data_IF_080152918852
#
_entry.id   IF_080152918852
#
_cell.length_a   1.000
_cell.length_b   1.000
_cell.length_c   1.000
_cell.angle_alpha   90.00
_cell.angle_beta   90.00
_cell.angle_gamma   90.00
#
_symmetry.space_group_name_H-M   'P 1'
#
loop_
_entity.id
_entity.type
_entity.pdbx_description
1 polymer ?
#
# COMPACT_ATOMS: atom_id res chain seq x y z
N UNK A 1 23.47 -5.71 -11.13
CA UNK A 1 22.62 -4.32 -11.65
C UNK A 1 23.01 -3.80 -12.22
N UNK A 2 22.07 -2.87 -13.71
CA UNK A 2 22.89 -1.56 -14.44
C UNK A 2 21.97 -0.70 -14.32
N UNK A 3 22.64 0.29 -14.67
CA UNK A 3 21.82 1.72 -14.30
C UNK A 3 22.58 2.54 -15.70
N UNK A 4 21.07 2.77 -16.46
CA UNK A 4 20.04 3.06 -17.20
C UNK A 4 20.34 4.57 -17.02
N UNK A 5 20.64 5.64 -17.83
CA UNK A 5 20.27 6.98 -17.99
C UNK A 5 19.72 7.27 -19.13
N UNK A 6 18.84 8.21 -18.96
CA UNK A 6 18.43 9.01 -20.32
C UNK A 6 17.83 10.31 -20.04
N UNK A 7 17.52 10.73 -21.47
CA UNK A 7 17.49 12.18 -21.38
C UNK A 7 18.21 13.05 -21.55
N UNK A 8 18.09 14.48 -22.08
CA UNK A 8 19.41 15.34 -22.63
C UNK A 8 19.97 16.22 -21.57
N UNK A 9 19.41 16.10 -20.22
CA UNK A 9 20.71 16.33 -19.30
C UNK A 9 21.80 15.28 -18.70
N UNK A 10 21.14 13.84 -18.77
CA UNK A 10 22.00 12.94 -18.99
C UNK A 10 23.27 13.08 -19.55
N UNK A 11 23.24 14.01 -20.72
CA UNK A 11 24.90 14.33 -21.69
C UNK A 11 25.74 15.38 -21.03
N UNK A 12 24.87 16.12 -20.10
CA UNK A 12 26.16 16.77 -18.98
C UNK A 12 27.37 16.01 -18.76
N UNK A 13 28.20 15.68 -18.29
CA UNK A 13 29.54 15.51 -17.70
C UNK A 13 29.21 15.38 -16.14
N UNK A 14 29.03 15.95 -15.47
CA UNK A 14 29.00 16.65 -14.29
C UNK A 14 27.59 15.94 -13.57
N UNK A 15 26.67 15.73 -14.38
CA UNK A 15 25.66 15.34 -13.92
C UNK A 15 26.14 13.49 -13.86
N UNK A 16 26.56 13.11 -14.89
CA UNK A 16 27.56 11.97 -14.95
C UNK A 16 27.93 11.33 -13.84
N UNK A 17 28.85 12.40 -13.35
CA UNK A 17 30.12 11.98 -12.41
C UNK A 17 28.92 11.78 -11.07
N UNK A 18 27.82 12.93 -10.76
CA UNK A 18 26.92 12.62 -9.67
C UNK A 18 26.65 11.36 -9.28
N UNK A 19 25.78 11.21 -9.89
CA UNK A 19 25.12 9.52 -10.64
C UNK A 19 26.39 8.27 -10.21
N UNK A 20 26.95 8.89 -10.99
CA UNK A 20 28.48 7.63 -10.85
C UNK A 20 28.59 7.44 -9.18
N UNK A 21 28.69 8.54 -8.26
CA UNK A 21 29.39 8.58 -7.22
C UNK A 21 28.43 8.20 -6.43
N UNK A 22 26.82 8.56 -6.80
CA UNK A 22 26.07 8.51 -5.59
C UNK A 22 25.51 6.88 -5.63
N UNK A 23 25.10 6.21 -6.62
CA UNK A 23 24.92 5.17 -7.12
C UNK A 23 25.90 3.91 -7.02
N UNK A 24 27.38 4.12 -6.67
CA UNK A 24 28.31 3.61 -6.91
C UNK A 24 28.64 2.66 -7.95
N UNK A 25 28.54 3.12 -8.95
CA UNK A 25 28.99 2.71 -10.02
C UNK A 25 30.56 2.74 -10.69
N UNK A 26 30.69 2.16 -11.21
CA UNK A 26 32.19 1.81 -11.65
C UNK A 26 33.35 2.64 -12.90
N UNK A 27 33.34 3.74 -11.58
CA UNK A 27 33.81 4.94 -12.37
C UNK A 27 35.16 4.89 -13.72
N UNK A 28 35.73 3.51 -13.45
CA UNK A 28 36.92 3.39 -14.05
C UNK A 28 36.01 3.39 -15.59
N UNK A 29 35.11 2.69 -15.96
CA UNK A 29 34.35 1.94 -17.17
C UNK A 29 34.14 3.53 -17.58
N UNK A 30 33.96 3.26 -19.61
CA UNK A 30 33.26 4.43 -20.19
C UNK A 30 31.93 5.11 -19.27
N UNK A 31 31.62 6.21 -19.59
CA UNK A 31 30.54 6.72 -18.93
C UNK A 31 30.30 6.61 -17.45
N UNK A 32 31.58 6.81 -16.55
CA UNK A 32 31.65 5.96 -15.13
C UNK A 32 30.44 4.87 -14.76
N UNK A 33 30.59 3.19 -15.93
CA UNK A 33 29.64 2.69 -15.65
C UNK A 33 28.59 2.89 -15.95
N UNK A 34 27.74 4.44 -16.21
CA UNK A 34 26.27 4.58 -16.13
C UNK A 34 25.85 4.03 -18.00
N UNK A 35 24.98 3.06 -18.46
CA UNK A 35 24.53 2.94 -19.53
C UNK A 35 23.72 3.75 -20.47
N UNK A 36 23.65 4.06 -21.39
CA UNK A 36 23.02 4.85 -21.80
C UNK A 36 22.54 4.39 -23.79
N UNK A 37 22.01 2.68 -23.37
CA UNK A 37 21.35 2.40 -24.40
C UNK A 37 19.99 2.37 -25.10
N UNK A 38 19.41 2.90 -23.98
CA UNK A 38 17.77 3.38 -24.21
C UNK A 38 17.90 4.42 -25.44
N UNK A 39 17.26 4.35 -26.68
CA UNK A 39 16.89 5.59 -26.95
C UNK A 39 15.81 6.85 -26.28
N UNK A 40 16.64 7.83 -25.72
CA UNK A 40 16.07 9.00 -25.55
C UNK A 40 14.54 9.60 -26.09
N UNK A 41 14.41 9.63 -27.13
CA UNK A 41 13.17 10.08 -27.69
C UNK A 41 12.09 8.97 -28.09
N UNK A 42 12.25 7.65 -27.86
CA UNK A 42 11.04 6.55 -27.86
C UNK A 42 10.97 5.95 -26.48
N UNK A 43 11.94 6.20 -25.82
CA UNK A 43 12.09 4.89 -24.34
C UNK A 43 10.90 5.34 -23.61
N UNK A 44 10.16 6.54 -22.95
CA UNK A 44 9.19 6.97 -22.56
C UNK A 44 7.86 6.35 -23.07
N UNK A 45 7.93 6.21 -24.86
CA UNK A 45 6.45 5.85 -25.26
C UNK A 45 6.49 4.68 -25.30
N UNK A 46 7.15 3.54 -25.09
CA UNK A 46 7.67 2.55 -25.29
C UNK A 46 7.36 1.66 -23.77
N UNK A 47 7.73 2.43 -22.67
CA UNK A 47 7.43 2.37 -21.33
C UNK A 47 6.08 2.53 -21.41
N UNK A 48 5.36 3.35 -21.58
CA UNK A 48 3.93 3.73 -21.42
C UNK A 48 3.32 2.64 -22.08
N UNK A 49 3.59 2.43 -23.55
CA UNK A 49 2.79 0.93 -24.23
C UNK A 49 3.36 -0.27 -23.06
N UNK A 50 4.32 -0.83 -22.84
CA UNK A 50 4.03 -1.49 -21.92
C UNK A 50 3.53 -1.53 -20.67
N UNK A 51 3.44 -0.71 -20.06
CA UNK A 51 2.42 -0.43 -19.28
C UNK A 51 1.31 -0.28 -18.87
N UNK A 52 0.78 -0.24 -20.21
CA UNK A 52 -0.66 -0.28 -20.92
C UNK A 52 -1.09 -1.38 -21.27
N UNK A 53 -0.10 -2.87 -21.76
CA UNK A 53 -0.18 -3.49 -22.22
C UNK A 53 -0.37 -4.62 -20.79
N UNK A 54 0.29 -4.45 -19.60
CA UNK A 54 0.42 -5.15 -18.50
C UNK A 54 -1.03 -5.13 -17.70
N UNK A 55 -1.57 -3.76 -17.66
CA UNK A 55 -2.78 -3.39 -17.68
C UNK A 55 -3.75 -4.04 -18.04
N UNK A 56 -3.67 -4.07 -19.01
CA UNK A 56 -4.73 -4.35 -19.91
C UNK A 56 -5.19 -6.06 -19.78
N UNK A 57 -6.39 -6.93 -19.86
CA UNK A 57 -6.89 -7.89 -19.70
C UNK A 57 -6.46 -8.61 -20.92
N UNK A 58 -6.41 -7.86 -22.26
CA UNK A 58 -6.70 -8.55 -23.49
C UNK A 58 -5.12 -8.68 -23.45
N UNK A 59 -4.27 -8.44 -22.81
CA UNK A 59 -2.61 -8.70 -23.16
C UNK A 59 -2.00 -9.88 -22.30
N UNK A 60 -1.92 -10.91 -22.41
CA UNK A 60 -0.76 -12.02 -21.64
C UNK A 60 0.81 -11.52 -21.93
N UNK A 61 1.13 -10.74 -21.02
CA UNK A 61 2.67 -10.08 -21.13
C UNK A 61 3.51 -10.73 -19.72
N UNK A 62 4.69 -10.47 -19.64
CA UNK A 62 5.36 -11.36 -18.65
C UNK A 62 5.18 -10.07 -17.47
N UNK A 63 4.80 -10.12 -16.22
CA UNK A 63 4.72 -9.30 -15.28
C UNK A 63 6.30 -8.93 -14.79
N UNK A 64 6.42 -7.44 -14.92
CA UNK A 64 7.53 -6.89 -13.75
C UNK A 64 7.04 -6.16 -12.58
N UNK A 65 7.54 -5.44 -11.62
CA UNK A 65 7.00 -4.58 -11.08
C UNK A 65 7.99 -3.60 -10.72
N UNK A 66 7.34 -2.69 -10.61
CA UNK A 66 7.43 -0.96 -10.74
C UNK A 66 7.78 -0.58 -9.10
N UNK A 67 8.63 -0.33 -8.56
CA UNK A 67 8.60 0.31 -7.02
C UNK A 67 9.39 1.43 -7.36
N UNK A 68 8.29 2.50 -6.53
CA UNK A 68 9.33 4.01 -6.61
C UNK A 68 8.75 4.31 -5.34
N UNK A 69 9.95 5.40 -5.34
CA UNK A 69 9.82 6.09 -3.16
C UNK A 69 9.10 6.65 -3.30
N UNK A 70 8.20 6.80 -2.35
CA UNK A 70 7.57 8.41 -1.40
C UNK A 70 8.37 9.26 -1.52
N UNK A 71 8.22 10.79 -2.00
CA UNK A 71 9.08 11.53 -1.37
C UNK A 71 9.12 11.98 -0.60
N UNK A 72 7.68 12.03 -0.07
CA UNK A 72 7.25 12.77 1.16
C UNK A 72 6.68 11.61 1.87
N UNK A 73 6.99 11.72 3.63
CA UNK A 73 6.11 10.74 4.55
C UNK A 73 4.72 11.23 4.30
N UNK A 74 3.83 10.11 4.36
CA UNK A 74 2.11 10.94 5.12
C UNK A 74 1.85 9.91 6.32
N UNK A 75 1.01 11.25 7.48
CA UNK A 75 0.70 10.66 8.25
C UNK A 75 -0.98 10.51 8.41
N UNK A 76 -2.15 10.09 8.87
CA UNK A 76 -3.01 9.77 8.72
C UNK A 76 -3.32 10.36 10.53
N UNK A 77 -4.35 10.93 10.50
CA UNK A 77 -5.12 11.38 12.14
C UNK A 77 -6.11 10.91 11.94
N UNK A 78 -6.93 10.85 12.88
CA UNK A 78 -8.63 10.79 13.27
C UNK A 78 -8.95 11.15 14.90
N UNK A 79 -10.15 11.35 15.22
CA UNK A 79 -10.87 12.04 15.44
C UNK A 79 -10.82 10.78 17.48
N UNK A 80 -10.08 11.07 18.58
CA UNK A 80 -10.34 9.99 19.27
C UNK A 80 -11.92 9.28 19.59
N UNK A 81 -12.17 7.87 20.08
CA UNK A 81 -13.58 7.36 19.87
C UNK A 81 -13.83 8.20 21.17
N UNK A 82 -15.29 8.30 20.99
CA UNK A 82 -16.17 8.88 22.00
C UNK A 82 -16.36 7.81 23.29
N UNK A 83 -16.07 6.34 22.63
CA UNK A 83 -16.66 5.18 23.72
C UNK A 83 -15.61 4.61 24.09
N UNK A 84 -15.17 4.49 25.35
CA UNK A 84 -13.91 3.83 25.51
C UNK A 84 -14.43 2.45 25.43
N UNK A 85 -12.81 1.60 25.35
CA UNK A 85 -12.62 0.45 24.64
C UNK A 85 -13.70 -0.43 26.23
N UNK A 86 -14.50 -1.34 25.83
CA UNK A 86 -14.64 -2.47 26.70
C UNK A 86 -13.31 -3.20 27.00
N UNK A 87 -12.81 -3.27 28.56
CA UNK A 87 -11.85 -4.51 29.23
C UNK A 87 -12.47 -5.41 28.68
N UNK A 88 -11.86 -6.29 27.80
CA UNK A 88 -11.66 -8.00 27.73
C UNK A 88 -11.77 -8.75 26.80
N UNK A 89 -11.21 -8.29 25.37
CA UNK A 89 -11.17 -8.52 24.26
C UNK A 89 -9.44 -8.80 24.00
N UNK A 90 -8.92 -9.98 24.04
CA UNK A 90 -7.42 -10.47 24.08
C UNK A 90 -6.97 -10.30 22.72
N UNK A 91 -8.09 -10.14 21.81
CA UNK A 91 -7.88 -10.36 20.40
C UNK A 91 -6.53 -9.62 19.53
N UNK A 92 -5.15 -10.41 19.29
CA UNK A 92 -3.80 -9.85 18.74
C UNK A 92 -4.11 -8.72 17.74
N UNK A 93 -5.17 -7.97 17.30
CA UNK A 93 -5.09 -7.29 16.57
C UNK A 93 -5.11 -6.11 17.05
N UNK A 94 -3.71 -5.50 16.57
CA UNK A 94 -3.31 -3.64 16.84
C UNK A 94 -4.84 -3.13 16.77
N UNK A 95 -5.09 -2.94 17.78
CA UNK A 95 -6.23 -1.57 17.37
C UNK A 95 -5.63 -0.08 17.43
N UNK A 96 -5.84 0.50 16.43
CA UNK A 96 -5.11 2.05 16.37
C UNK A 96 -5.76 2.85 17.61
N UNK A 97 -5.36 3.00 18.51
CA UNK A 97 -5.90 3.97 19.68
C UNK A 97 -5.13 5.37 19.20
N UNK A 98 -4.34 5.14 18.51
CA UNK A 98 -3.49 6.91 18.61
C UNK A 98 -3.62 7.36 17.72
N UNK A 99 -4.10 9.11 17.71
CA UNK A 99 -5.00 9.54 16.90
C UNK A 99 -4.05 10.21 16.19
N UNK A 100 -2.80 9.73 16.00
CA UNK A 100 -1.93 10.02 14.45
C UNK A 100 -0.81 8.99 14.82
N UNK A 101 -0.59 8.05 13.18
CA UNK A 101 0.25 7.17 12.66
C UNK A 101 1.30 7.80 11.68
N UNK A 102 2.45 7.71 11.75
CA UNK A 102 2.86 7.60 10.13
C UNK A 102 2.44 6.33 9.51
N UNK A 103 1.92 6.66 8.22
CA UNK A 103 1.29 5.29 7.65
C UNK A 103 2.54 4.93 6.82
N UNK A 104 2.67 5.42 5.87
CA UNK A 104 4.06 5.87 4.69
C UNK A 104 4.99 6.92 5.08
N UNK A 105 6.03 6.27 5.38
CA UNK A 105 7.60 6.89 5.21
C UNK A 105 7.89 7.35 4.11
N UNK A 106 8.84 8.36 4.22
CA UNK A 106 9.53 8.86 3.20
C UNK A 106 10.42 7.75 3.14
N UNK A 107 10.45 8.08 1.79
CA UNK A 107 11.34 6.67 0.71
C UNK A 107 11.07 5.35 0.72
N UNK A 108 9.76 5.10 1.68
CA UNK A 108 9.08 4.02 1.58
C UNK A 108 8.12 3.64 0.20
N UNK A 109 8.44 2.39 -0.30
CA UNK A 109 7.91 1.88 -1.09
C UNK A 109 6.79 1.79 -1.98
N UNK A 110 6.28 2.21 -2.73
CA UNK A 110 5.04 2.43 -3.84
C UNK A 110 4.97 1.45 -4.92
N UNK A 111 4.08 1.23 -4.88
CA UNK A 111 2.37 1.28 -4.54
C UNK A 111 2.43 0.36 -3.18
N UNK A 112 1.81 1.12 -2.63
CA UNK A 112 1.75 -0.12 -1.14
C UNK A 112 0.09 0.12 -0.57
N UNK A 113 -0.38 -0.70 0.19
CA UNK A 113 -1.73 -0.59 1.05
C UNK A 113 -1.22 -0.76 2.03
N UNK A 114 -2.05 -0.19 3.37
CA UNK A 114 -1.76 0.04 4.67
C UNK A 114 -3.27 -0.82 5.09
N UNK A 115 -3.04 -1.48 6.27
CA UNK A 115 -4.56 -1.76 7.32
C UNK A 115 -4.28 -1.13 8.42
N UNK A 116 -5.92 -0.31 8.71
CA UNK A 116 -6.38 0.25 9.86
C UNK A 116 -7.15 -0.61 10.65
N UNK A 117 -7.04 -1.33 11.71
CA UNK A 117 -8.62 -1.50 12.43
C UNK A 117 -8.94 -0.19 13.61
N UNK A 118 -10.16 -0.36 13.21
CA UNK A 118 -10.74 0.64 14.33
C UNK A 118 -11.84 0.06 15.31
N UNK A 119 -11.66 0.25 16.23
CA UNK A 119 -13.00 0.63 17.10
C UNK A 119 -14.10 1.55 17.60
N UNK A 120 -15.47 1.75 16.74
CA UNK A 120 -16.05 2.81 15.68
C UNK A 120 -17.38 2.67 16.29
N UNK A 121 -18.19 3.03 17.22
CA UNK A 121 -19.91 3.49 17.35
C UNK A 121 -20.40 4.03 16.58
N UNK A 122 -19.65 4.87 15.77
CA UNK A 122 -20.13 6.43 14.97
C UNK A 122 -19.14 6.27 13.88
N UNK A 123 -20.13 7.22 12.84
CA UNK A 123 -19.17 7.91 11.62
C UNK A 123 -18.16 8.54 12.08
N UNK A 124 -16.75 8.35 11.88
CA UNK A 124 -15.61 9.27 11.90
C UNK A 124 -14.79 9.31 10.61
N UNK A 125 -13.60 10.40 10.57
CA UNK A 125 -13.09 11.20 9.68
C UNK A 125 -11.72 10.93 9.89
N UNK A 126 -11.26 10.24 8.61
CA UNK A 126 -9.67 10.00 8.71
C UNK A 126 -9.31 11.74 8.29
N UNK A 127 -8.38 12.08 8.77
CA UNK A 127 -7.52 13.20 7.55
C UNK A 127 -5.91 12.43 7.80
N UNK A 128 -5.65 12.96 6.38
CA UNK A 128 -4.41 12.29 5.78
C UNK A 128 -3.56 14.10 5.31
N UNK A 129 -2.50 13.82 6.12
CA UNK A 129 -1.29 14.84 5.93
C UNK A 129 -0.18 14.17 5.78
N UNK A 130 0.64 15.20 4.98
CA UNK A 130 2.10 14.93 4.77
C UNK A 130 2.91 15.14 6.45
N UNK A 131 3.62 14.01 6.71
CA UNK A 131 4.25 13.47 8.40
C UNK A 131 5.20 14.94 8.27
N UNK A 132 5.69 15.34 7.43
CA UNK A 132 6.88 16.45 7.67
C UNK A 132 6.50 18.18 6.68
N UNK A 133 6.02 18.99 7.73
CA UNK A 133 5.56 19.78 6.50
C UNK A 133 6.46 20.81 5.88
N UNK A 134 7.97 20.33 6.73
CA UNK A 134 9.12 21.54 6.90
C UNK A 134 10.10 21.09 5.68
N UNK A 135 10.05 19.90 5.48
CA UNK A 135 10.39 19.25 3.97
C UNK A 135 9.66 19.59 2.50
N UNK A 136 8.10 19.89 2.73
CA UNK A 136 7.68 21.06 1.39
C UNK A 136 8.35 21.68 0.65
N UNK A 137 8.12 21.73 -0.22
CA UNK A 137 7.81 23.12 -1.15
C UNK A 137 6.91 24.19 -0.32
N UNK A 138 7.87 25.99 -0.55
CA UNK A 138 6.94 26.98 -0.41
C UNK A 138 5.62 26.86 -0.82
N UNK A 139 4.71 27.05 -0.21
CA UNK A 139 3.49 26.68 -0.63
C UNK A 139 2.33 25.77 -1.07
N UNK A 140 2.96 24.57 -0.26
CA UNK A 140 2.28 23.47 -0.88
C UNK A 140 1.13 23.12 1.08
N UNK A 141 0.15 22.94 1.04
CA UNK A 141 -0.19 22.66 2.14
C UNK A 141 0.20 21.46 2.41
N UNK A 142 -0.19 21.01 4.12
CA UNK A 142 0.87 19.49 4.48
C UNK A 142 -1.03 18.89 4.38
N UNK A 143 -2.07 19.07 4.67
CA UNK A 143 -3.17 18.73 4.46
C UNK A 143 -3.27 17.86 2.55
N UNK A 144 -3.35 16.82 2.78
CA UNK A 144 -3.87 15.94 1.19
C UNK A 144 -5.12 15.66 1.34
N UNK A 145 -5.97 15.19 2.34
CA UNK A 145 -7.45 15.47 2.03
C UNK A 145 -7.93 14.34 3.65
N UNK A 146 -9.14 14.70 3.87
CA UNK A 146 -10.17 13.80 4.27
C UNK A 146 -10.78 12.87 3.93
N UNK A 147 -11.17 11.77 4.23
CA UNK A 147 -11.92 10.66 4.14
C UNK A 147 -12.71 10.25 5.35
N UNK A 148 -14.22 10.27 4.90
CA UNK A 148 -15.27 10.05 6.64
C UNK A 148 -15.97 8.79 5.87
N UNK A 149 -15.69 7.89 6.93
CA UNK A 149 -16.30 6.12 6.96
C UNK A 149 -17.89 6.55 7.62
N UNK A 150 -18.38 6.38 6.95
CA UNK A 150 -20.53 6.26 7.25
C UNK A 150 -20.53 4.81 7.50
N UNK A 151 -21.86 4.73 7.89
CA UNK A 151 -22.54 3.70 8.37
C UNK A 151 -22.04 2.83 9.76
N UNK A 152 -21.74 3.30 10.25
CA UNK A 152 -20.74 2.73 11.38
C UNK A 152 -22.06 2.67 12.53
N UNK A 153 -22.37 1.00 13.03
CA UNK A 153 -23.36 1.09 13.52
C UNK A 153 -22.82 1.26 15.02
N UNK A 154 -24.06 1.70 16.01
CA UNK A 154 -23.99 1.83 17.31
C UNK A 154 -23.29 1.33 18.39
N UNK A 155 -22.28 1.14 18.82
CA UNK A 155 -21.53 0.06 19.98
C UNK A 155 -20.31 0.11 19.83
N UNK A 156 -19.64 -0.67 19.80
CA UNK A 156 -18.23 -1.25 19.50
C UNK A 156 -17.74 -1.70 18.35
N UNK A 157 -18.26 -1.21 17.51
CA UNK A 157 -17.59 -1.92 15.94
C UNK A 157 -16.38 -1.82 15.25
N UNK A 158 -15.72 -3.16 15.10
CA UNK A 158 -14.48 -3.46 14.74
C UNK A 158 -14.63 -2.86 12.96
N UNK A 159 -13.84 -2.38 12.51
CA UNK A 159 -14.13 -1.11 11.76
C UNK A 159 -12.35 -1.35 10.90
N UNK A 160 -12.51 -2.23 9.63
CA UNK A 160 -11.30 -2.26 9.53
C UNK A 160 -10.89 -1.60 7.98
N UNK A 161 -9.84 -0.23 7.65
CA UNK A 161 -10.02 0.65 6.95
C UNK A 161 -8.70 -0.12 6.13
N UNK A 162 -8.82 -0.33 4.84
CA UNK A 162 -7.29 -0.07 3.85
C UNK A 162 -7.25 1.44 3.37
N UNK A 163 -6.13 1.62 3.17
CA UNK A 163 -5.27 3.06 2.99
C UNK A 163 -4.80 2.57 1.83
N UNK A 164 -4.19 3.03 0.72
CA UNK A 164 -3.33 2.68 -0.37
C UNK A 164 -2.95 3.88 -1.11
N UNK A 165 -1.33 3.79 -0.78
CA UNK A 165 -0.28 4.65 -2.16
C UNK A 165 -0.13 4.10 -3.53
N UNK A 166 -0.78 4.59 -4.26
CA UNK A 166 -1.08 4.20 -5.66
C UNK A 166 0.22 4.84 -6.20
N UNK A 167 0.73 4.21 -7.48
CA UNK A 167 1.79 4.12 -8.25
C UNK A 167 1.47 5.76 -8.76
N UNK A 168 0.90 6.42 -8.95
CA UNK A 168 0.33 7.97 -9.14
C UNK A 168 0.80 8.87 -8.20
N UNK A 169 1.02 8.34 -6.72
CA UNK A 169 1.62 8.82 -5.86
C UNK A 169 0.46 9.74 -5.21
N UNK A 170 -1.08 9.21 -5.58
CA UNK A 170 -2.32 9.66 -4.75
C UNK A 170 -2.22 8.72 -3.58
N UNK A 171 -2.81 9.19 -2.20
CA UNK A 171 -3.41 8.61 -1.20
C UNK A 171 -4.48 8.20 -1.24
N UNK A 172 -5.42 7.02 -1.04
CA UNK A 172 -6.79 7.53 -1.01
C UNK A 172 -7.10 5.91 0.11
N UNK A 173 -8.65 6.09 0.56
CA UNK A 173 -9.06 4.90 1.36
C UNK A 173 -9.93 4.09 -0.01
N UNK A 174 -8.97 2.75 0.03
CA UNK A 174 -9.65 2.10 -0.88
C UNK A 174 -10.57 0.66 -0.61
N UNK A 175 -11.22 1.05 1.09
CA UNK A 175 -12.19 0.11 1.19
C UNK A 175 -12.46 0.59 3.14
N UNK A 176 -13.71 0.63 3.62
CA UNK A 176 -13.64 0.34 4.82
C UNK A 176 -14.77 -1.09 4.94
N UNK A 177 -14.56 -1.24 6.01
CA UNK A 177 -15.10 -3.14 6.35
C UNK A 177 -15.68 -3.35 7.56
N UNK A 178 -17.08 -3.89 8.04
CA UNK A 178 -16.95 -3.87 9.08
C UNK A 178 -16.96 -4.98 9.85
N UNK A 179 -16.61 -5.67 10.53
CA UNK A 179 -15.78 -7.09 10.88
C UNK A 179 -16.90 -7.70 11.62
N UNK A 180 -17.92 -8.76 11.73
CA UNK A 180 -18.64 -9.30 12.25
C UNK A 180 -17.81 -10.07 12.48
N UNK A 181 -17.54 -10.75 14.05
CA UNK A 181 -17.28 -12.66 13.99
C UNK A 181 -18.43 -13.28 14.07
N UNK A 182 -18.38 -14.29 13.41
CA UNK A 182 -18.78 -15.38 12.65
C UNK A 182 -18.91 -16.06 14.04
N UNK A 183 -19.36 -16.83 15.03
CA UNK A 183 -19.35 -17.99 15.88
C UNK A 183 -19.10 -19.34 15.11
N UNK A 184 -18.10 -19.46 15.07
CA UNK A 184 -17.34 -20.98 14.56
C UNK A 184 -18.53 -21.91 15.12
N UNK A 185 -19.48 -22.56 13.98
CA UNK A 185 -20.62 -23.58 13.75
C UNK A 185 -19.05 -24.84 14.16
N UNK A 186 -19.83 -25.17 15.39
CA UNK A 186 -18.94 -26.74 15.85
C UNK A 186 -19.09 -27.94 14.84
N UNK A 187 -18.56 -28.57 13.84
CA UNK A 187 -18.68 -29.46 13.09
C UNK A 187 -19.36 -30.30 13.75
N UNK A 188 -21.09 -30.65 13.21
CA UNK A 188 -21.55 -31.93 13.27
C UNK A 188 -21.02 -32.87 13.36
N UNK A 189 -20.53 -33.48 14.74
CA UNK A 189 -20.71 -34.96 14.39
C UNK A 189 -21.73 -35.59 13.10
N UNK A 190 -21.03 -36.27 12.11
CA UNK A 190 -21.70 -37.29 11.43
C UNK A 190 -21.86 -38.38 12.14
N UNK A 191 -22.95 -38.96 12.67
CA UNK A 191 -23.59 -40.18 12.96
C UNK A 191 -23.30 -41.09 12.04
N UNK A 192 -22.34 -42.17 12.69
CA UNK A 192 -21.98 -43.41 11.71
C UNK A 192 -23.26 -44.14 12.07
N UNK A 193 -23.73 -44.30 10.82
CA UNK A 193 -24.97 -45.16 10.77
C UNK A 193 -24.03 -46.80 10.71
N UNK A 194 -24.27 -47.56 11.86
CA UNK A 194 -24.38 -48.88 12.18
C UNK A 194 -24.58 -49.83 10.60
N UNK A 195 -24.03 -50.31 9.45
CA UNK A 195 -24.32 -51.09 8.98
C UNK A 195 -24.57 -52.59 9.55
N UNK A 196 -24.99 -53.24 9.85
CA UNK A 196 -25.82 -54.46 10.71
C UNK A 196 -24.99 -55.81 9.70
N UNK A 197 -24.50 -56.36 10.04
CA UNK A 197 -24.36 -58.05 9.36
C UNK A 197 -25.42 -58.51 8.80
N UNK A 198 -25.53 -59.09 7.43
CA UNK A 198 -26.39 -59.93 7.14
C UNK A 198 -25.73 -61.16 6.37
N UNK A 199 -25.45 -62.08 7.12
CA UNK A 199 -25.22 -63.23 6.50
C UNK A 199 -26.47 -63.80 5.37
N UNK A 200 -26.14 -64.79 4.62
CA UNK A 200 -26.29 -66.06 3.79
C UNK A 200 -25.94 -66.68 2.87
N UNK A 201 -24.75 -67.15 2.34
CA UNK A 201 -25.21 -68.40 1.67
C UNK A 201 -26.10 -68.70 0.13
N UNK A 202 -25.66 -68.76 -0.43
CA UNK A 202 -25.71 -69.74 -1.62
C UNK A 202 -24.57 -69.55 -2.78
#
# INVERSE_FOLDING_TARGET
HSVEICGGGSRVASVKRVLATKLNTDQTQPNYGLKTTLNADECTSKGCAMQAAMLSPRFKVKEYNILEATPFGVSLSWDAPSTKPMEGDESDEEVNDSADVLLFPRNGETPSTKRLTFRRGEDFTIKASYADPAQLPDQVSPAIGAFTVRGVPAGSARVRVNVSHSVHGTVQVASAQLVQEVPDEEPKEDEKMDEGEGKEEK
#
